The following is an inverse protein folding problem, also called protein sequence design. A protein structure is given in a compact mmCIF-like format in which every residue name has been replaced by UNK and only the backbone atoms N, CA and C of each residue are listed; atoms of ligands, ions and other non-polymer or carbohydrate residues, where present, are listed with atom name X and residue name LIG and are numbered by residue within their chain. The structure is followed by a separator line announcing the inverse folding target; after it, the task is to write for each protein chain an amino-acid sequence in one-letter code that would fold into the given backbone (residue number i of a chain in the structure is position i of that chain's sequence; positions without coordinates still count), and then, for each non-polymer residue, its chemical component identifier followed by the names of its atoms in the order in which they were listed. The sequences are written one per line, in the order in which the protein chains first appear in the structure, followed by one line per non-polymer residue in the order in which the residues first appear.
data_IF_946446842491
#
_entry.id   IF_946446842491
#
_cell.length_a   1.000
_cell.length_b   1.000
_cell.length_c   1.000
_cell.angle_alpha   90.00
_cell.angle_beta   90.00
_cell.angle_gamma   90.00
#
_symmetry.space_group_name_H-M   'P 1'
#
loop_
_entity.id
_entity.type
_entity.pdbx_description
1 polymer ?
#
# COMPACT_ATOMS: atom_id res chain seq x y z
N UNK A 1 56.55 10.05 68.04
CA UNK A 1 55.07 9.35 68.22
C UNK A 1 53.73 9.68 67.01
N UNK A 2 54.19 8.42 66.49
CA UNK A 2 52.77 7.72 66.04
C UNK A 2 53.15 6.58 64.89
N UNK A 3 53.20 5.53 65.18
CA UNK A 3 53.14 4.47 64.62
C UNK A 3 52.04 4.18 62.96
N UNK A 4 52.04 4.68 62.46
CA UNK A 4 51.18 4.06 61.38
C UNK A 4 51.26 2.48 60.77
N UNK A 5 50.49 1.50 61.20
CA UNK A 5 49.94 0.13 60.57
C UNK A 5 49.54 0.33 59.76
N UNK A 6 50.41 -0.90 58.67
CA UNK A 6 49.86 -0.86 57.06
C UNK A 6 49.17 -2.25 57.39
N UNK A 7 47.04 -1.93 57.04
CA UNK A 7 46.77 -3.19 56.68
C UNK A 7 47.04 -3.38 55.48
N UNK A 8 46.86 -4.85 55.39
CA UNK A 8 47.42 -5.25 53.93
C UNK A 8 45.88 -5.80 53.89
N UNK A 9 45.02 -5.24 53.28
CA UNK A 9 43.97 -5.61 52.48
C UNK A 9 44.10 -6.97 50.98
N UNK A 10 43.93 -7.99 51.41
CA UNK A 10 44.06 -8.85 50.42
C UNK A 10 42.49 -8.83 49.59
N UNK A 11 42.45 -8.12 48.39
CA UNK A 11 41.82 -7.89 47.09
C UNK A 11 41.24 -9.69 47.03
N UNK A 12 39.95 -9.81 47.14
CA UNK A 12 39.18 -10.86 46.84
C UNK A 12 38.99 -11.44 45.32
N UNK A 13 39.70 -12.30 44.46
CA UNK A 13 40.13 -12.51 43.53
C UNK A 13 38.75 -12.75 42.94
N UNK A 14 38.38 -11.85 42.35
CA UNK A 14 36.94 -12.06 41.32
C UNK A 14 37.13 -13.06 39.82
N UNK A 15 36.35 -13.78 40.31
CA UNK A 15 36.07 -14.92 39.46
C UNK A 15 35.52 -14.75 37.86
N UNK A 16 36.84 -15.12 36.84
CA UNK A 16 36.26 -14.15 35.55
C UNK A 16 35.05 -15.44 34.94
N UNK A 17 34.83 -16.11 35.58
CA UNK A 17 33.65 -16.98 35.46
C UNK A 17 32.50 -16.43 35.07
N UNK A 18 31.63 -15.24 35.87
CA UNK A 18 30.59 -14.84 35.40
C UNK A 18 30.60 -13.83 34.22
N UNK A 19 31.95 -13.19 33.86
CA UNK A 19 31.87 -12.27 32.44
C UNK A 19 31.83 -13.37 31.19
N UNK A 20 32.29 -14.07 31.10
CA UNK A 20 31.93 -15.29 30.00
C UNK A 20 30.70 -15.55 29.57
N UNK A 21 29.74 -16.35 30.88
CA UNK A 21 28.19 -16.51 31.01
C UNK A 21 27.50 -15.30 30.35
N UNK A 22 27.70 -14.10 31.17
CA UNK A 22 26.56 -13.57 30.69
C UNK A 22 26.97 -12.79 29.09
N UNK A 23 28.43 -12.62 28.75
CA UNK A 23 28.27 -12.28 27.20
C UNK A 23 27.85 -13.98 26.06
N UNK A 24 27.75 -15.14 26.89
CA UNK A 24 27.48 -16.06 25.77
C UNK A 24 25.89 -16.00 26.25
N UNK A 25 25.56 -15.79 27.08
CA UNK A 25 23.82 -15.56 27.86
C UNK A 25 23.13 -14.54 26.49
N UNK A 26 24.22 -12.94 26.75
CA UNK A 26 23.51 -12.22 25.61
C UNK A 26 24.03 -12.61 24.20
N UNK A 27 24.76 -13.44 23.44
CA UNK A 27 24.55 -13.70 22.08
C UNK A 27 23.89 -14.48 22.05
N UNK A 28 23.26 -15.77 23.05
CA UNK A 28 22.07 -16.65 22.75
C UNK A 28 21.06 -15.55 23.03
N UNK A 29 20.50 -14.77 23.83
CA UNK A 29 19.62 -14.12 23.53
C UNK A 29 19.61 -13.43 22.39
N UNK A 30 20.78 -12.46 21.87
CA UNK A 30 20.62 -12.13 20.72
C UNK A 30 20.46 -12.70 19.30
N UNK A 31 20.92 -14.05 19.83
CA UNK A 31 20.13 -14.92 18.18
C UNK A 31 18.69 -16.23 18.26
N UNK A 32 18.51 -16.04 19.45
CA UNK A 32 17.31 -16.26 20.03
C UNK A 32 15.78 -15.40 19.89
N UNK A 33 16.65 -13.87 19.34
CA UNK A 33 15.45 -12.90 19.24
C UNK A 33 15.90 -12.15 17.83
N UNK A 34 16.92 -12.73 16.91
CA UNK A 34 16.80 -12.43 15.27
C UNK A 34 16.05 -13.64 14.66
N UNK A 35 15.16 -14.70 15.52
CA UNK A 35 14.23 -15.09 15.23
C UNK A 35 12.93 -14.64 15.12
N UNK A 36 12.95 -13.28 15.95
CA UNK A 36 11.53 -12.24 14.72
C UNK A 36 11.81 -12.36 13.56
N UNK A 37 11.05 -13.30 13.08
CA UNK A 37 10.89 -13.51 11.87
C UNK A 37 10.29 -11.90 11.10
N UNK A 38 11.29 -11.50 9.96
CA UNK A 38 10.91 -10.39 9.22
C UNK A 38 9.50 -10.88 8.90
N UNK A 39 8.33 -11.41 9.30
CA UNK A 39 6.85 -11.10 8.41
C UNK A 39 7.54 -10.47 7.29
N UNK A 40 7.60 -11.29 6.17
CA UNK A 40 7.36 -10.76 4.93
C UNK A 40 6.47 -9.71 5.10
N UNK A 41 6.90 -8.00 4.84
CA UNK A 41 5.70 -7.03 4.40
C UNK A 41 4.87 -7.74 3.60
N UNK A 42 5.65 -8.62 2.72
CA UNK A 42 4.50 -9.11 1.64
C UNK A 42 3.05 -10.01 1.42
N UNK A 43 3.26 -10.68 2.64
CA UNK A 43 2.23 -11.80 2.79
C UNK A 43 0.39 -11.33 3.02
N UNK A 44 0.85 -9.80 3.38
CA UNK A 44 -0.57 -9.04 3.89
C UNK A 44 -0.88 -8.20 2.59
N UNK A 45 -0.33 -8.18 1.49
CA UNK A 45 -0.60 -7.06 0.34
C UNK A 45 -1.75 -7.94 -0.79
N UNK A 46 -2.72 -7.21 -0.47
CA UNK A 46 -3.80 -7.83 -1.93
C UNK A 46 -3.05 -8.36 -3.24
N UNK A 47 -3.53 -9.32 -3.32
CA UNK A 47 -2.88 -10.58 -4.77
C UNK A 47 -2.94 -9.29 -5.89
N UNK A 48 -3.69 -8.26 -6.81
CA UNK A 48 -3.53 -7.40 -7.37
C UNK A 48 -2.44 -6.52 -7.12
N UNK A 49 -1.73 -6.34 -6.16
CA UNK A 49 -0.65 -5.49 -6.01
C UNK A 49 0.66 -6.52 -6.59
N UNK A 50 0.36 -7.45 -7.11
CA UNK A 50 1.81 -8.43 -7.85
C UNK A 50 1.02 -8.52 -8.99
N UNK A 51 0.52 -8.06 -9.54
CA UNK A 51 -0.23 -7.88 -10.95
C UNK A 51 0.44 -6.65 -11.80
N UNK A 52 1.57 -6.75 -12.64
CA UNK A 52 2.07 -5.58 -13.13
C UNK A 52 1.37 -5.55 -14.90
N UNK A 53 0.69 -4.23 -14.68
CA UNK A 53 0.23 -3.68 -16.08
C UNK A 53 0.90 -2.83 -16.84
N UNK A 54 1.59 -3.30 -18.29
CA UNK A 54 1.78 -2.67 -19.20
C UNK A 54 1.65 -1.83 -19.53
N UNK A 55 2.18 -0.46 -19.68
CA UNK A 55 1.19 0.72 -20.19
C UNK A 55 1.33 0.69 -22.15
N UNK A 56 2.32 -0.05 -22.73
CA UNK A 56 2.49 0.35 -23.65
C UNK A 56 0.82 -0.59 -24.07
N UNK A 57 0.00 -1.33 -23.38
CA UNK A 57 -1.48 -2.12 -23.89
C UNK A 57 -2.46 -1.34 -23.88
N UNK A 58 -1.86 0.15 -23.78
CA UNK A 58 -3.12 1.10 -23.77
C UNK A 58 -3.41 1.82 -24.95
N UNK A 59 -4.02 1.97 -25.48
CA UNK A 59 -4.07 2.82 -26.79
C UNK A 59 -5.43 3.95 -26.88
N UNK A 60 -6.10 3.79 -25.82
CA UNK A 60 -7.49 5.21 -25.71
C UNK A 60 -7.10 5.88 -24.74
N UNK A 61 -5.95 6.63 -24.42
CA UNK A 61 -6.21 7.78 -23.36
C UNK A 61 -6.37 9.55 -23.77
N UNK A 62 -6.01 10.16 -22.84
CA UNK A 62 -6.51 11.35 -22.94
C UNK A 62 -5.48 12.81 -24.05
N UNK A 63 -5.80 13.77 -24.16
CA UNK A 63 -4.75 14.28 -25.11
C UNK A 63 -4.13 14.56 -24.51
N UNK A 64 -2.45 14.37 -25.15
CA UNK A 64 -1.53 14.43 -24.41
C UNK A 64 -1.22 16.03 -24.42
N UNK A 65 -1.10 16.60 -23.17
CA UNK A 65 -0.35 17.84 -22.62
C UNK A 65 0.93 17.53 -22.18
N UNK A 66 1.76 18.33 -21.72
CA UNK A 66 2.88 18.54 -21.85
C UNK A 66 2.78 19.05 -19.75
N UNK A 67 2.49 17.72 -19.10
CA UNK A 67 2.06 17.24 -17.79
C UNK A 67 3.09 16.59 -17.72
N UNK A 68 3.39 16.25 -15.96
CA UNK A 68 4.34 15.12 -15.68
C UNK A 68 2.65 14.00 -15.15
N UNK A 69 1.76 14.45 -15.38
CA UNK A 69 0.89 13.20 -14.97
C UNK A 69 0.82 12.12 -16.30
N UNK A 70 1.88 12.65 -17.58
CA UNK A 70 1.65 11.87 -18.57
C UNK A 70 2.34 10.62 -18.45
N UNK A 71 3.50 10.88 -17.70
CA UNK A 71 4.21 9.44 -17.60
C UNK A 71 3.20 8.40 -16.18
N UNK A 72 3.98 6.94 -16.38
CA UNK A 72 3.37 6.33 -15.54
C UNK A 72 4.12 6.17 -14.93
N UNK A 73 3.71 5.66 -13.38
CA UNK A 73 5.02 5.53 -12.08
C UNK A 73 4.41 3.82 -11.94
N UNK A 74 5.80 3.31 -12.07
CA UNK A 74 5.77 2.10 -11.26
C UNK A 74 4.72 1.89 -10.28
N UNK A 75 4.39 0.83 -9.73
CA UNK A 75 3.86 0.61 -8.23
C UNK A 75 2.38 1.29 -7.98
N UNK A 76 2.53 2.29 -9.04
CA UNK A 76 0.56 2.66 -8.57
C UNK A 76 -0.93 1.96 -9.17
N UNK A 77 -1.58 1.99 -8.01
CA UNK A 77 -2.55 0.84 -8.22
C UNK A 77 -3.58 1.21 -9.95
N UNK A 78 -3.71 0.36 -10.43
CA UNK A 78 -4.35 0.56 -11.66
C UNK A 78 -6.19 -0.17 -11.10
N UNK A 79 -7.20 0.67 -11.35
CA UNK A 79 -8.46 0.10 -11.51
C UNK A 79 -9.51 0.18 -12.69
N UNK A 80 -10.28 -0.16 -13.04
CA UNK A 80 -11.10 -0.39 -14.02
C UNK A 80 -12.60 -0.13 -13.71
N UNK A 81 -13.13 0.75 -14.34
CA UNK A 81 -14.62 0.42 -14.24
C UNK A 81 -15.62 0.40 -15.61
N UNK A 82 -16.16 -0.52 -15.56
CA UNK A 82 -17.14 -0.98 -16.10
C UNK A 82 -18.23 -0.44 -16.44
N UNK A 83 -18.49 0.20 -17.40
CA UNK A 83 -19.59 1.20 -17.81
C UNK A 83 -20.84 1.06 -18.76
N UNK A 84 -21.96 1.31 -18.43
CA UNK A 84 -22.71 0.91 -19.60
C UNK A 84 -24.21 2.38 -19.74
N UNK A 85 -24.08 2.94 -20.85
CA UNK A 85 -24.37 4.04 -20.95
C UNK A 85 -25.11 3.78 -22.26
N UNK A 86 -26.06 4.78 -22.80
CA UNK A 86 -26.60 5.25 -23.51
C UNK A 86 -26.12 7.30 -24.59
N UNK A 87 -25.31 7.36 -25.55
CA UNK A 87 -24.47 8.26 -25.79
C UNK A 87 -25.58 8.75 -26.21
N UNK A 88 -26.88 8.37 -27.14
CA UNK A 88 -27.46 9.37 -27.85
C UNK A 88 -29.18 9.06 -27.37
N UNK A 89 -30.41 9.84 -27.56
CA UNK A 89 -31.22 10.21 -26.96
C UNK A 89 -31.90 8.92 -28.40
N UNK A 90 -32.84 7.84 -27.96
CA UNK A 90 -33.12 6.63 -28.47
C UNK A 90 -31.90 5.73 -29.30
N UNK A 91 -30.74 5.90 -29.12
CA UNK A 91 -29.71 5.22 -29.38
C UNK A 91 -29.68 4.06 -28.19
N UNK A 92 -29.00 2.82 -28.82
CA UNK A 92 -28.57 1.57 -28.12
C UNK A 92 -27.76 1.81 -26.91
N UNK A 93 -28.14 0.70 -25.86
CA UNK A 93 -27.27 0.97 -25.18
C UNK A 93 -25.48 0.16 -25.14
N UNK A 94 -24.57 1.11 -24.90
CA UNK A 94 -23.46 0.60 -25.14
C UNK A 94 -22.91 0.12 -23.83
N UNK A 95 -21.59 -0.60 -24.00
CA UNK A 95 -21.34 -1.45 -22.88
C UNK A 95 -19.40 -0.42 -22.98
N UNK A 96 -18.71 -0.43 -21.68
CA UNK A 96 -16.86 -0.58 -21.94
C UNK A 96 -16.23 -0.80 -20.63
N UNK A 97 -15.49 -0.48 -20.95
CA UNK A 97 -13.98 -0.26 -19.77
C UNK A 97 -13.29 0.93 -20.09
N UNK A 98 -13.30 1.77 -18.86
CA UNK A 98 -12.29 2.84 -18.15
C UNK A 98 -11.27 2.02 -17.65
N UNK A 99 -9.92 2.46 -17.72
CA UNK A 99 -8.70 2.14 -17.03
C UNK A 99 -8.17 3.47 -16.80
N UNK A 100 -7.97 3.56 -15.03
CA UNK A 100 -7.60 4.82 -14.34
C UNK A 100 -6.13 3.76 -13.44
N UNK A 101 -4.96 5.01 -13.71
CA UNK A 101 -4.17 4.99 -12.74
C UNK A 101 -3.99 6.13 -11.78
N UNK A 102 -3.98 5.37 -10.53
CA UNK A 102 -4.05 7.01 -9.25
C UNK A 102 -2.77 6.91 -8.64
N UNK A 103 -2.32 8.32 -8.17
CA UNK A 103 -1.07 8.85 -8.15
C UNK A 103 -0.86 8.48 -6.47
N UNK A 104 -0.78 7.38 -5.99
CA UNK A 104 -0.61 6.88 -4.58
C UNK A 104 1.02 7.90 -3.88
N UNK A 105 1.68 8.02 -4.74
CA UNK A 105 2.78 8.56 -4.06
C UNK A 105 2.47 9.84 -3.87
N UNK A 106 1.83 10.58 -4.58
CA UNK A 106 1.71 12.33 -4.83
C UNK A 106 0.32 12.70 -3.93
N UNK A 107 -0.53 11.98 -3.68
CA UNK A 107 -2.19 11.86 -3.25
C UNK A 107 -2.41 10.68 -2.42
N UNK A 108 -1.86 10.20 -1.82
CA UNK A 108 -1.67 9.09 -0.76
C UNK A 108 -3.07 8.81 -0.22
N UNK A 109 -3.56 10.38 0.63
CA UNK A 109 -4.80 10.24 1.17
C UNK A 109 -6.13 9.55 0.50
N UNK A 110 -6.10 10.39 -0.38
CA UNK A 110 -7.41 10.47 -1.34
C UNK A 110 -6.93 8.92 -2.44
N UNK A 111 -5.77 8.81 -2.76
CA UNK A 111 -5.78 7.18 -3.09
C UNK A 111 -6.11 6.06 -2.36
N UNK A 112 -5.73 6.29 -1.07
CA UNK A 112 -6.41 5.03 -0.04
C UNK A 112 -7.44 5.21 0.29
N UNK A 113 -8.39 6.19 0.45
CA UNK A 113 -9.53 6.18 0.71
C UNK A 113 -10.53 5.41 -0.97
N UNK A 114 -9.96 6.38 -2.20
CA UNK A 114 -10.86 5.49 -2.95
C UNK A 114 -10.13 3.53 -3.13
N UNK A 115 -9.02 3.25 -3.02
CA UNK A 115 -8.52 2.01 -2.94
C UNK A 115 -9.42 1.17 -2.04
N UNK A 116 -10.01 1.91 -0.89
CA UNK A 116 -10.59 1.22 0.47
C UNK A 116 -12.26 0.99 0.08
N UNK A 117 -12.60 1.92 -0.77
CA UNK A 117 -13.99 1.81 -0.95
C UNK A 117 -13.98 1.40 -2.53
N UNK A 118 -13.32 0.70 -3.14
CA UNK A 118 -13.50 -0.17 -4.80
C UNK A 118 -13.02 -1.15 -3.18
N UNK A 119 -12.44 -1.57 -2.51
CA UNK A 119 -12.33 -2.68 -1.81
C UNK A 119 -13.89 -3.39 -0.94
N UNK A 120 -13.95 -2.34 -0.86
CA UNK A 120 -15.86 -2.55 -0.27
C UNK A 120 -16.86 -2.22 -0.78
N UNK A 121 -16.85 -2.90 -2.33
CA UNK A 121 -17.12 -2.72 -3.43
C UNK A 121 -18.43 -1.45 -3.23
N UNK A 122 -18.61 -0.30 -3.02
CA UNK A 122 -19.06 1.19 -2.57
C UNK A 122 -19.25 1.61 -4.09
N UNK A 123 -18.50 0.93 -5.08
CA UNK A 123 -18.79 1.94 -6.51
C UNK A 123 -19.71 0.76 -7.42
N UNK A 124 -20.07 -0.42 -7.10
CA UNK A 124 -20.33 -1.23 -7.77
C UNK A 124 -21.70 -1.08 -7.86
N UNK A 125 -22.94 -0.95 -8.81
CA UNK A 125 -24.14 -0.47 -9.27
C UNK A 125 -24.26 0.87 -9.15
N UNK A 126 -23.40 1.85 -8.82
CA UNK A 126 -23.55 3.18 -8.83
C UNK A 126 -23.99 4.19 -9.86
N UNK A 127 -24.69 5.22 -10.19
CA UNK A 127 -24.54 5.91 -11.89
C UNK A 127 -23.70 7.12 -11.36
N UNK A 128 -23.46 7.62 -12.34
CA UNK A 128 -23.56 8.75 -13.28
C UNK A 128 -24.12 9.34 -12.71
N UNK A 129 -24.35 10.40 -11.75
CA UNK A 129 -25.38 11.54 -11.36
C UNK A 129 -25.48 12.87 -11.87
N UNK A 130 -24.22 13.47 -12.33
CA UNK A 130 -23.69 14.28 -12.75
C UNK A 130 -23.00 14.47 -13.83
N UNK A 131 -23.31 14.80 -15.30
CA UNK A 131 -22.60 15.08 -16.51
C UNK A 131 -22.25 16.34 -16.86
N UNK A 132 -21.48 17.12 -17.19
CA UNK A 132 -21.96 18.54 -17.48
C UNK A 132 -21.05 18.43 -18.79
N UNK A 133 -21.46 18.49 -20.06
CA UNK A 133 -20.52 18.93 -21.58
C UNK A 133 -19.26 20.08 -21.21
N UNK A 134 -18.10 19.60 -21.85
CA UNK A 134 -17.06 20.52 -21.85
C UNK A 134 -16.50 20.71 -20.23
N UNK A 135 -16.73 20.04 -19.02
CA UNK A 135 -16.89 20.13 -18.10
C UNK A 135 -16.25 18.53 -17.27
N UNK A 136 -17.48 18.00 -16.83
CA UNK A 136 -16.70 16.58 -15.74
C UNK A 136 -17.71 16.12 -15.80
N UNK A 137 -17.46 14.23 -15.67
CA UNK A 137 -18.59 13.51 -15.25
C UNK A 137 -18.41 12.95 -14.29
N UNK A 138 -19.18 12.93 -13.15
CA UNK A 138 -19.39 12.90 -11.34
C UNK A 138 -20.09 11.63 -11.25
N UNK A 139 -19.27 10.91 -10.55
CA UNK A 139 -20.03 9.73 -9.73
C UNK A 139 -19.64 9.30 -8.33
N UNK A 140 -19.67 8.09 -8.12
CA UNK A 140 -19.52 7.72 -6.39
C UNK A 140 -20.31 8.00 -5.51
N UNK A 141 -21.64 8.82 -5.63
CA UNK A 141 -22.65 8.32 -4.21
C UNK A 141 -23.04 6.97 -4.07
N UNK A 142 -22.56 6.36 -3.01
CA UNK A 142 -23.52 4.89 -3.00
C UNK A 142 -25.00 5.47 -2.62
N UNK A 143 -25.70 6.47 -2.29
CA UNK A 143 -27.08 6.39 -2.62
C UNK A 143 -27.51 6.53 -3.89
N UNK A 144 -26.76 6.20 -5.16
CA UNK A 144 -26.88 6.61 -6.33
C UNK A 144 -27.22 4.93 -6.46
N UNK A 145 -27.69 4.02 -6.12
CA UNK A 145 -27.78 2.58 -6.69
C UNK A 145 -28.81 1.73 -6.66
N UNK A 146 -30.12 2.84 -6.63
CA UNK A 146 -31.70 1.85 -7.05
C UNK A 146 -31.71 2.04 -8.72
N UNK A 147 -32.10 0.87 -9.02
CA UNK A 147 -32.27 0.45 -9.97
C UNK A 147 -34.01 0.92 -10.59
N UNK A 148 -34.25 1.38 -11.51
CA UNK A 148 -35.78 1.45 -11.96
C UNK A 148 -36.36 2.57 -11.18
N UNK A 149 -35.36 3.56 -10.42
CA UNK A 149 -35.71 4.65 -10.15
C UNK A 149 -35.22 6.20 -10.82
N UNK A 150 -34.31 5.46 -11.94
CA UNK A 150 -33.50 6.49 -12.35
C UNK A 150 -34.48 7.60 -12.80
N UNK A 151 -34.07 9.16 -12.18
CA UNK A 151 -34.91 10.43 -12.48
C UNK A 151 -35.52 10.94 -13.14
N UNK A 152 -35.22 9.91 -14.10
CA UNK A 152 -35.91 10.71 -15.45
C UNK A 152 -37.83 10.59 -15.36
N UNK A 153 -37.87 9.53 -14.22
CA UNK A 153 -39.76 9.79 -13.81
C UNK A 153 -40.14 9.74 -12.08
N UNK A 154 -38.94 10.29 -11.66
CA UNK A 154 -39.03 11.07 -10.42
C UNK A 154 -37.66 11.67 -9.76
N UNK A 155 -38.24 13.31 -9.59
CA UNK A 155 -37.08 14.25 -9.27
C UNK A 155 -37.18 14.57 -8.09
N UNK A 156 -37.98 12.93 -7.22
CA UNK A 156 -37.87 13.51 -5.50
C UNK A 156 -37.20 12.48 -5.20
N UNK A 157 -36.54 12.15 -5.92
CA UNK A 157 -35.41 11.16 -5.03
C UNK A 157 -34.09 11.91 -4.51
N UNK A 158 -33.84 12.90 -3.74
CA UNK A 158 -33.17 14.04 -3.51
C UNK A 158 -31.83 13.54 -2.96
N UNK A 159 -31.51 12.35 -2.69
CA UNK A 159 -30.67 11.94 -2.13
C UNK A 159 -29.63 11.65 -3.11
N UNK A 160 -29.63 11.18 -4.21
CA UNK A 160 -28.51 11.14 -5.18
C UNK A 160 -28.02 12.33 -5.44
N UNK A 161 -26.57 12.08 -5.45
CA UNK A 161 -25.65 13.39 -5.59
C UNK A 161 -24.93 14.11 -4.20
N UNK A 162 -26.28 13.66 -3.37
CA UNK A 162 -25.39 14.30 -1.87
C UNK A 162 -24.65 13.40 -0.82
N UNK A 163 -24.83 12.19 -1.14
CA UNK A 163 -24.99 10.83 -0.34
C UNK A 163 -23.23 10.84 -0.25
N UNK A 164 -22.37 10.03 0.48
CA UNK A 164 -21.56 9.23 0.55
C UNK A 164 -21.37 8.01 1.36
N UNK A 165 -20.33 7.41 1.63
CA UNK A 165 -19.84 6.36 3.16
C UNK A 165 -20.28 7.28 4.77
N UNK A 166 -20.24 8.32 4.67
CA UNK A 166 -19.76 9.41 5.61
C UNK A 166 -18.61 9.02 6.82
N UNK A 167 -17.55 8.88 5.85
CA UNK A 167 -15.83 9.21 6.40
C UNK A 167 -15.82 10.14 5.17
N UNK A 168 -15.36 11.31 5.74
CA UNK A 168 -14.58 12.83 5.15
C UNK A 168 -12.72 12.53 4.91
N UNK A 169 -12.28 12.57 4.21
CA UNK A 169 -10.96 13.05 4.29
C UNK A 169 -10.55 14.26 3.72
N UNK A 170 -9.22 14.72 4.40
CA UNK A 170 -8.51 15.70 4.13
C UNK A 170 -8.71 16.53 2.93
N UNK A 171 -8.54 17.84 2.38
CA UNK A 171 -7.68 18.33 1.00
C UNK A 171 -6.56 18.43 0.41
N UNK A 172 -6.20 17.03 -0.57
CA UNK A 172 -4.75 16.95 -0.95
C UNK A 172 -4.42 17.62 -1.51
N UNK A 173 -3.30 17.68 -2.15
CA UNK A 173 -2.67 18.50 -3.36
C UNK A 173 -1.29 18.30 -3.54
N UNK A 174 -0.90 18.10 -4.51
CA UNK A 174 0.45 18.01 -5.23
C UNK A 174 0.69 19.22 -6.00
N UNK A 175 1.61 19.56 -6.33
CA UNK A 175 1.87 20.32 -7.34
C UNK A 175 2.55 19.45 -9.02
N UNK A 176 2.35 18.62 -8.88
CA UNK A 176 2.50 18.07 -10.42
C UNK A 176 1.37 17.43 -10.83
N UNK A 177 0.22 17.19 -10.14
CA UNK A 177 -1.01 16.95 -10.40
C UNK A 177 -2.19 18.36 -10.83
N UNK A 178 -3.05 18.27 -11.85
CA UNK A 178 -3.38 19.42 -12.13
C UNK A 178 -4.66 18.45 -13.14
N UNK A 179 -5.88 19.45 -13.30
CA UNK A 179 -7.40 19.20 -13.60
C UNK A 179 -6.74 19.48 -15.38
N UNK A 180 -6.31 18.41 -15.98
CA UNK A 180 -5.47 18.18 -17.71
C UNK A 180 -6.71 17.12 -18.35
N UNK A 181 -6.91 16.87 -19.23
CA UNK A 181 -8.07 16.34 -19.77
C UNK A 181 -7.34 14.63 -18.96
N UNK A 182 -8.64 14.09 -18.64
CA UNK A 182 -8.82 12.41 -18.36
C UNK A 182 -8.39 12.47 -16.97
N UNK A 183 -8.19 13.73 -15.83
CA UNK A 183 -8.01 13.69 -14.49
C UNK A 183 -9.28 13.16 -13.91
N UNK A 184 -8.99 12.31 -12.77
CA UNK A 184 -10.00 12.06 -11.91
C UNK A 184 -10.02 12.72 -11.06
N UNK A 185 -10.87 13.65 -10.41
CA UNK A 185 -10.67 14.65 -8.90
C UNK A 185 -11.72 14.33 -8.32
N UNK A 186 -11.27 14.48 -7.07
CA UNK A 186 -12.41 13.87 -5.25
C UNK A 186 -13.18 15.26 -5.45
N UNK A 187 -14.70 15.09 -5.89
CA UNK A 187 -15.77 15.86 -4.78
C UNK A 187 -16.03 16.11 -3.25
N UNK A 188 -16.04 17.28 -3.30
CA UNK A 188 -16.17 17.89 -1.94
C UNK A 188 -18.02 18.42 -1.95
N UNK A 189 -17.72 18.93 -0.59
CA UNK A 189 -18.77 19.92 0.10
C UNK A 189 -18.25 21.34 -0.17
N UNK A 190 -18.59 22.59 0.42
CA UNK A 190 -18.07 23.99 0.99
C UNK A 190 -16.82 23.97 1.70
N UNK A 191 -16.82 22.90 2.55
CA UNK A 191 -15.54 22.62 3.74
C UNK A 191 -14.33 21.87 2.77
N UNK A 192 -13.41 21.94 2.72
CA UNK A 192 -12.12 21.27 1.97
C UNK A 192 -12.04 20.40 2.67
N UNK A 193 -12.41 20.21 3.75
CA UNK A 193 -12.10 18.56 4.42
C UNK A 193 -13.51 17.53 4.53
N UNK A 194 -14.13 17.98 3.31
CA UNK A 194 -15.34 17.20 2.96
C UNK A 194 -15.55 16.18 2.08
N UNK A 195 -14.45 15.87 0.96
CA UNK A 195 -14.74 14.97 0.26
C UNK A 195 -14.75 13.72 0.98
N UNK A 196 -15.98 12.95 0.35
CA UNK A 196 -15.76 11.23 0.82
C UNK A 196 -15.48 10.24 0.17
N UNK A 197 -16.57 10.44 -0.79
CA UNK A 197 -16.64 8.58 -1.80
C UNK A 197 -16.90 8.97 -3.07
N UNK A 198 -17.35 10.41 -3.33
CA UNK A 198 -17.68 10.84 -4.51
C UNK A 198 -16.49 11.77 -5.24
N UNK A 199 -16.36 11.30 -6.81
CA UNK A 199 -15.39 11.72 -7.75
C UNK A 199 -15.85 11.83 -8.92
N UNK A 200 -15.35 12.76 -9.85
CA UNK A 200 -15.19 12.62 -11.59
C UNK A 200 -13.98 12.57 -12.18
N UNK A 201 -14.52 12.37 -13.79
CA UNK A 201 -13.37 12.07 -14.06
C UNK A 201 -13.52 13.94 -15.17
N UNK A 202 -12.25 14.70 -15.11
CA UNK A 202 -12.58 15.65 -16.48
C UNK A 202 -11.96 15.18 -17.54
N UNK A 203 -13.28 15.74 -18.86
CA UNK A 203 -13.18 15.32 -20.26
C UNK A 203 -12.74 16.30 -20.79
N UNK A 204 -12.33 17.30 -20.30
CA UNK A 204 -11.42 18.31 -21.28
C UNK A 204 -10.31 18.75 -20.10
N UNK A 205 -9.53 19.76 -20.21
CA UNK A 205 -8.80 20.42 -19.84
C UNK A 205 -9.72 21.97 -18.57
N UNK A 206 -9.34 21.48 -17.16
CA UNK A 206 -9.86 22.00 -16.25
C UNK A 206 -9.26 22.72 -14.95
N UNK A 207 -8.48 23.36 -15.71
CA UNK A 207 -7.65 24.34 -14.59
C UNK A 207 -8.19 25.44 -13.98
N UNK A 208 -9.36 25.93 -13.85
CA UNK A 208 -9.86 26.68 -12.88
C UNK A 208 -10.71 25.28 -11.71
N UNK A 209 -10.64 24.39 -11.66
CA UNK A 209 -10.76 23.53 -10.63
C UNK A 209 -9.10 23.13 -9.79
N UNK A 210 -8.44 23.88 -10.20
CA UNK A 210 -6.79 23.58 -9.47
C UNK A 210 -6.95 24.25 -8.30
N UNK A 211 -6.30 24.26 -7.36
CA UNK A 211 -5.95 25.49 -6.00
C UNK A 211 -5.45 26.32 -6.79
N UNK A 212 -4.42 26.91 -7.38
CA UNK A 212 -3.97 28.27 -7.76
C UNK A 212 -5.39 29.10 -8.29
N UNK A 213 -6.04 28.58 -8.94
CA UNK A 213 -7.21 29.05 -9.71
C UNK A 213 -8.44 29.56 -8.74
N UNK A 214 -8.41 29.17 -7.52
CA UNK A 214 -9.43 29.18 -6.94
C UNK A 214 -9.63 30.31 -5.22
N UNK A 215 -10.33 30.77 -4.46
CA UNK A 215 -10.11 30.87 -3.49
C UNK A 215 -10.61 30.28 -2.00
N UNK A 216 -11.01 29.13 -2.57
CA UNK A 216 -11.49 28.07 -1.93
C UNK A 216 -10.83 26.65 -1.87
N UNK A 217 -9.67 26.48 -1.88
CA UNK A 217 -8.83 25.96 -2.53
C UNK A 217 -8.56 24.69 -3.29
N UNK A 218 -9.54 24.42 -4.41
CA UNK A 218 -9.98 23.87 -5.23
C UNK A 218 -10.13 22.68 -5.04
N UNK A 219 -9.77 21.10 -5.83
CA UNK A 219 -10.22 20.05 -5.56
C UNK A 219 -9.11 19.13 -5.88
N UNK A 220 -8.68 18.40 -5.12
CA UNK A 220 -7.35 17.14 -5.12
C UNK A 220 -8.13 16.35 -6.85
N UNK A 221 -6.85 16.63 -7.37
CA UNK A 221 -6.24 15.47 -8.04
C UNK A 221 -5.80 14.32 -7.96
N UNK A 222 -6.12 13.30 -7.98
CA UNK A 222 -5.76 11.73 -7.48
C UNK A 222 -5.19 10.93 -8.52
N UNK A 223 -5.66 10.93 -9.72
CA UNK A 223 -5.35 9.44 -10.46
C UNK A 223 -5.64 10.54 -11.98
N UNK A 224 -5.68 9.60 -13.14
CA UNK A 224 -5.57 9.83 -14.83
C UNK A 224 -6.51 8.75 -15.72
N UNK A 225 -7.20 9.26 -15.99
CA UNK A 225 -7.20 7.96 -17.65
C UNK A 225 -6.61 7.08 -18.14
N UNK A 226 -6.03 6.17 -18.42
CA UNK A 226 -4.87 5.31 -19.45
C UNK A 226 -5.49 4.84 -20.50
N UNK A 227 -6.96 4.46 -20.37
CA UNK A 227 -7.43 3.49 -21.24
C UNK A 227 -8.91 3.89 -21.37
N UNK A 228 -9.79 3.73 -22.38
CA UNK A 228 -11.35 4.25 -22.91
C UNK A 228 -11.38 5.61 -22.45
N UNK A 229 -11.05 6.20 -23.12
CA UNK A 229 -11.29 7.85 -23.09
C UNK A 229 -12.52 8.03 -23.85
N UNK A 230 -12.55 7.01 -25.01
CA UNK A 230 -13.84 7.31 -25.78
C UNK A 230 -15.30 6.77 -24.90
N UNK A 231 -15.09 6.12 -24.06
CA UNK A 231 -16.04 6.44 -23.09
C UNK A 231 -16.63 7.20 -22.13
N UNK A 232 -15.53 7.73 -21.94
CA UNK A 232 -15.34 8.82 -20.85
C UNK A 232 -16.02 10.07 -21.73
N UNK A 233 -15.81 10.23 -23.17
CA UNK A 233 -16.36 11.48 -24.13
C UNK A 233 -17.60 11.03 -24.21
N UNK A 234 -18.20 9.34 -24.37
CA UNK A 234 -19.24 8.95 -24.20
C UNK A 234 -20.29 9.64 -23.76
N UNK A 235 -19.82 9.36 -22.86
CA UNK A 235 -20.45 9.52 -21.39
C UNK A 235 -20.19 11.24 -21.08
N UNK A 236 -19.81 11.75 -21.34
CA UNK A 236 -19.59 13.24 -21.52
C UNK A 236 -20.71 13.97 -22.69
N UNK A 237 -20.99 13.27 -23.46
CA UNK A 237 -22.15 13.81 -24.73
C UNK A 237 -23.63 13.21 -24.12
N UNK A 238 -23.47 12.17 -23.33
CA UNK A 238 -24.79 11.81 -23.01
C UNK A 238 -25.46 12.83 -22.49
N UNK A 239 -26.99 12.65 -23.14
CA UNK A 239 -28.60 13.84 -23.38
C UNK A 239 -28.56 14.08 -21.04
N UNK A 240 -28.63 15.02 -21.26
CA UNK A 240 -29.04 15.73 -19.50
C UNK A 240 -30.14 16.32 -19.43
N UNK A 241 -30.79 16.40 -18.58
CA UNK A 241 -31.85 16.89 -18.39
C UNK A 241 -31.54 18.51 -18.25
N UNK A 242 -30.33 19.40 -18.12
CA UNK A 242 -29.85 20.54 -18.63
C UNK A 242 -29.33 20.85 -19.96
N UNK A 243 -29.42 19.93 -21.10
CA UNK A 243 -28.79 19.96 -22.47
C UNK A 243 -30.39 19.96 -23.34
N UNK A 244 -30.42 21.52 -23.94
CA UNK A 244 -31.53 21.51 -25.37
C UNK A 244 -31.78 20.37 -25.64
N UNK A 245 -30.69 19.66 -26.33
CA UNK A 245 -30.98 18.54 -27.25
C UNK A 245 -31.88 17.37 -26.21
N UNK A 246 -31.44 17.63 -24.81
CA UNK A 246 -32.49 15.91 -24.02
C UNK A 246 -33.39 16.76 -23.67
N UNK A 247 -34.21 17.81 -23.80
CA UNK A 247 -35.34 18.08 -23.56
C UNK A 247 -36.81 17.58 -23.87
N UNK A 248 -36.63 16.10 -23.18
CA UNK A 248 -38.28 16.08 -23.43
C UNK A 248 -38.65 16.19 -21.48
N UNK A 249 -39.33 17.70 -21.67
CA UNK A 249 -40.29 17.74 -20.81
C UNK A 249 -39.03 18.57 -19.37
N UNK A 250 -38.40 18.52 -19.19
CA UNK A 250 -37.76 19.41 -18.04
C UNK A 250 -37.20 20.52 -18.41
N UNK A 251 -38.44 21.22 -18.39
CA UNK A 251 -37.97 22.59 -18.28
C UNK A 251 -37.57 23.27 -16.93
N UNK A 252 -36.83 24.07 -16.86
CA UNK A 252 -36.10 24.13 -15.48
C UNK A 252 -36.08 23.12 -14.57
N UNK A 253 -34.83 22.42 -14.66
CA UNK A 253 -34.43 21.33 -13.49
C UNK A 253 -34.09 22.32 -11.92
N UNK A 254 -34.42 21.85 -11.08
CA UNK A 254 -33.54 22.59 -9.91
C UNK A 254 -32.26 22.70 -10.09
N UNK A 255 -31.86 23.10 -8.72
CA UNK A 255 -30.14 23.08 -9.26
C UNK A 255 -29.86 21.45 -8.70
N UNK A 256 -30.57 20.87 -7.97
CA UNK A 256 -30.00 19.43 -7.97
C UNK A 256 -30.33 18.46 -8.81
N UNK A 257 -30.77 19.14 -9.75
CA UNK A 257 -30.91 18.07 -11.20
C UNK A 257 -29.94 18.31 -12.15
N UNK A 258 -28.79 19.74 -12.32
CA UNK A 258 -28.24 20.19 -13.01
C UNK A 258 -27.74 19.33 -13.33
N UNK A 259 -27.36 18.75 -14.83
CA UNK A 259 -26.67 17.68 -15.09
C UNK A 259 -26.79 16.62 -15.20
N UNK A 260 -28.06 16.29 -14.14
CA UNK A 260 -28.61 14.86 -14.32
C UNK A 260 -29.11 14.03 -16.03
N UNK A 261 -28.08 13.05 -16.36
CA UNK A 261 -28.11 12.37 -17.16
C UNK A 261 -29.67 11.61 -17.71
N UNK A 262 -30.49 11.88 -18.53
CA UNK A 262 -31.90 11.48 -19.16
C UNK A 262 -32.13 10.22 -18.98
N UNK A 263 -30.98 9.38 -19.39
CA UNK A 263 -30.49 7.57 -19.41
C UNK A 263 -29.74 7.11 -18.31
N UNK A 264 -30.09 6.64 -17.72
CA UNK A 264 -29.07 5.73 -16.94
C UNK A 264 -27.53 5.28 -17.16
N UNK A 265 -26.31 6.33 -16.97
CA UNK A 265 -24.86 5.74 -16.74
C UNK A 265 -24.80 5.20 -15.78
N UNK A 266 -24.72 3.35 -15.91
CA UNK A 266 -24.18 2.91 -14.95
C UNK A 266 -22.74 2.46 -14.56
N UNK A 267 -22.35 2.36 -13.80
CA UNK A 267 -21.01 1.47 -13.29
C UNK A 267 -21.47 0.29 -12.66
N UNK A 268 -21.12 -0.78 -13.81
CA UNK A 268 -21.53 -2.21 -13.42
C UNK A 268 -20.54 -2.99 -12.51
N UNK A 269 -19.64 -2.58 -12.50
CA UNK A 269 -18.20 -2.68 -11.76
C UNK A 269 -16.99 -1.68 -11.39
N UNK A 270 -16.13 -2.02 -10.61
CA UNK A 270 -14.95 -1.09 -10.21
C UNK A 270 -14.10 -1.97 -9.61
N UNK A 271 -12.63 -2.58 -10.32
CA UNK A 271 -12.11 -3.31 -9.50
C UNK A 271 -10.64 -2.80 -9.97
N UNK A 272 -9.78 -3.19 -8.52
CA UNK A 272 -8.26 -3.04 -8.85
C UNK A 272 -7.64 -4.04 -9.78
N UNK A 273 -6.99 -4.10 -10.51
CA UNK A 273 -6.66 -4.57 -11.66
C UNK A 273 -5.00 -5.50 -11.74
N UNK A 274 -4.33 -4.54 -11.00
CA UNK A 274 -2.83 -4.29 -10.94
C UNK A 274 -2.25 -2.99 -10.38
N UNK A 275 -1.00 -2.65 -10.81
CA UNK A 275 -0.08 -1.86 -10.27
C UNK A 275 0.66 -1.46 -12.13
N UNK A 276 0.61 -0.53 -12.46
CA UNK A 276 1.66 0.29 -13.46
C UNK A 276 3.15 -0.38 -13.40
N UNK A 277 3.38 -1.01 -14.32
CA UNK A 277 4.74 -1.53 -14.08
C UNK A 277 5.43 -1.26 -15.84
N UNK A 278 6.15 0.14 -16.18
CA UNK A 278 6.43 0.47 -17.38
C UNK A 278 7.73 -0.46 -17.24
N UNK A 279 8.43 -0.75 -16.46
CA UNK A 279 10.36 -1.14 -16.43
C UNK A 279 9.92 -2.71 -16.49
N UNK A 280 8.49 -3.64 -16.26
CA UNK A 280 8.15 -4.88 -16.66
C UNK A 280 8.86 -5.58 -15.31
N UNK A 281 9.06 -4.79 -14.21
CA UNK A 281 9.76 -5.44 -12.60
C UNK A 281 8.49 -6.28 -12.03
N UNK A 282 7.55 -5.61 -11.66
CA UNK A 282 6.51 -6.39 -10.88
C UNK A 282 6.19 -7.83 -12.03
N UNK A 283 6.59 -8.89 -11.46
CA UNK A 283 6.34 -10.55 -11.81
C UNK A 283 4.76 -10.91 -11.67
N UNK A 284 4.30 -11.17 -12.54
CA UNK A 284 3.00 -11.77 -12.17
C UNK A 284 3.27 -12.91 -10.91
N UNK A 285 2.71 -12.82 -9.76
CA UNK A 285 2.42 -13.60 -8.66
C UNK A 285 2.83 -15.24 -9.27
N UNK A 286 2.88 -16.28 -8.27
CA UNK A 286 4.44 -17.76 -8.85
C UNK A 286 3.57 -18.20 -10.23
N UNK A 287 3.84 -17.27 -11.36
CA UNK A 287 3.86 -18.36 -12.57
C UNK A 287 4.72 -19.36 -12.19
N UNK A 288 3.75 -20.48 -12.21
CA UNK A 288 3.81 -22.23 -12.39
C UNK A 288 5.48 -22.07 -13.93
N UNK A 289 5.97 -21.34 -13.62
CA UNK A 289 7.60 -21.52 -14.57
C UNK A 289 8.27 -22.14 -14.05
N UNK A 290 7.90 -23.70 -15.31
CA UNK A 290 8.99 -24.83 -14.96
C UNK A 290 10.61 -24.79 -14.64
N UNK A 291 10.68 -23.60 -14.63
CA UNK A 291 12.07 -23.27 -14.35
C UNK A 291 12.22 -23.27 -12.86
N UNK A 292 12.11 -24.47 -11.82
CA UNK A 292 12.08 -24.39 -10.13
C UNK A 292 13.52 -24.55 -9.74
N UNK A 293 14.21 -23.94 -10.32
CA UNK A 293 16.04 -23.69 -10.27
C UNK A 293 16.11 -22.33 -9.25
N UNK A 294 16.07 -21.32 -9.67
CA UNK A 294 16.53 -19.78 -9.14
C UNK A 294 16.16 -19.80 -7.86
N UNK A 295 15.13 -19.22 -7.89
CA UNK A 295 14.59 -19.39 -5.79
C UNK A 295 14.48 -20.73 -4.85
N UNK A 296 14.32 -21.59 -4.94
CA UNK A 296 15.00 -22.95 -4.58
C UNK A 296 15.99 -22.76 -4.44
N UNK A 297 17.27 -22.68 -5.96
CA UNK A 297 18.50 -22.80 -5.26
C UNK A 297 19.36 -21.76 -4.53
N UNK A 298 19.19 -20.43 -4.98
CA UNK A 298 19.43 -19.48 -3.55
C UNK A 298 18.81 -19.56 -2.31
N UNK A 299 17.76 -20.10 -1.82
CA UNK A 299 16.87 -20.58 -0.61
C UNK A 299 17.92 -21.82 0.57
N UNK A 300 18.44 -22.87 -0.38
CA UNK A 300 19.17 -23.83 -0.13
C UNK A 300 20.46 -23.57 -0.28
N UNK A 301 21.09 -22.45 -0.86
CA UNK A 301 22.44 -21.77 -0.82
C UNK A 301 22.26 -21.42 0.94
N UNK A 302 21.31 -20.61 0.84
CA UNK A 302 21.40 -19.41 1.91
C UNK A 302 20.88 -20.12 3.52
N UNK A 303 20.33 -21.28 3.37
CA UNK A 303 19.95 -22.12 4.54
C UNK A 303 21.22 -23.20 4.83
N UNK A 304 22.32 -23.82 3.50
CA UNK A 304 22.93 -24.71 3.23
C UNK A 304 24.38 -23.68 4.76
N UNK A 305 24.72 -22.19 4.29
CA UNK A 305 25.75 -21.36 4.91
C UNK A 305 25.22 -21.37 6.17
N UNK A 306 23.89 -21.22 6.54
CA UNK A 306 23.48 -20.51 7.74
C UNK A 306 24.03 -22.36 8.47
N UNK A 307 22.95 -23.33 8.34
CA UNK A 307 23.29 -24.90 8.94
C UNK A 307 24.69 -24.82 9.04
N UNK A 308 25.48 -24.80 8.22
CA UNK A 308 27.04 -24.94 8.29
C UNK A 308 27.69 -24.39 9.16
N UNK A 309 27.20 -23.18 8.84
CA UNK A 309 28.04 -21.71 10.29
C UNK A 309 27.53 -22.03 11.63
N UNK A 310 26.42 -22.26 11.91
CA UNK A 310 25.65 -23.07 13.11
C UNK A 310 26.31 -24.40 13.52
N UNK A 311 26.71 -25.25 12.82
CA UNK A 311 27.09 -26.28 13.37
C UNK A 311 28.85 -26.21 13.40
N UNK A 312 29.41 -25.55 12.86
CA UNK A 312 31.09 -24.70 13.12
C UNK A 312 30.73 -24.14 14.40
N UNK A 313 29.75 -22.72 14.64
CA UNK A 313 29.59 -22.72 15.75
C UNK A 313 29.63 -23.50 17.32
N UNK A 314 28.31 -24.23 16.92
CA UNK A 314 28.05 -25.54 17.88
C UNK A 314 29.22 -26.44 18.16
N UNK A 315 30.38 -26.92 17.17
CA UNK A 315 31.38 -28.00 17.36
C UNK A 315 32.57 -26.98 18.54
N UNK A 316 32.82 -25.75 17.89
CA UNK A 316 33.40 -24.58 18.95
C UNK A 316 33.21 -24.73 20.31
N UNK A 317 32.20 -24.49 20.43
CA UNK A 317 31.53 -23.73 21.95
C UNK A 317 31.73 -26.13 22.36
N UNK A 318 31.36 -26.85 22.01
CA UNK A 318 31.63 -28.43 22.44
C UNK A 318 32.93 -28.62 22.99
N UNK A 319 33.98 -27.81 21.71
CA UNK A 319 35.19 -28.44 21.99
C UNK A 319 35.92 -27.54 22.95
N UNK A 320 35.38 -26.25 23.31
CA UNK A 320 35.73 -25.18 24.64
C UNK A 320 35.26 -25.83 25.34
N UNK A 321 33.83 -26.44 25.98
CA UNK A 321 33.43 -26.87 27.02
C UNK A 321 34.14 -27.81 27.32
N UNK A 322 35.13 -28.97 26.31
CA UNK A 322 35.45 -29.89 26.91
C UNK A 322 36.87 -29.91 27.06
N UNK A 323 37.55 -28.71 26.93
CA UNK A 323 38.76 -28.30 27.05
C UNK A 323 38.55 -27.64 28.54
N UNK A 324 37.71 -26.84 28.80
CA UNK A 324 37.86 -26.43 30.16
C UNK A 324 37.35 -27.65 31.39
N UNK A 325 36.05 -28.42 30.79
CA UNK A 325 36.09 -29.26 31.29
C UNK A 325 37.04 -30.26 32.26
N UNK A 326 38.48 -30.52 31.32
CA UNK A 326 40.03 -31.04 31.66
C UNK A 326 40.34 -30.15 32.13
N UNK A 327 40.74 -28.70 32.88
CA UNK A 327 41.31 -27.95 33.55
C UNK A 327 41.01 -28.14 35.03
N UNK A 328 39.19 -27.82 35.13
CA UNK A 328 38.80 -28.55 36.53
C UNK A 328 38.31 -29.78 36.80
N UNK A 329 39.51 -30.86 36.49
CA UNK A 329 38.88 -32.11 36.95
C UNK A 329 39.74 -31.83 38.14
N UNK A 330 39.14 -31.90 39.51
CA UNK A 330 40.22 -32.10 40.71
C UNK A 330 41.17 -33.09 40.85
N UNK A 331 42.28 -33.06 41.18
CA UNK A 331 43.20 -33.85 41.27
C UNK A 331 42.40 -35.44 42.13
N UNK A 332 43.21 -36.47 41.93
CA UNK A 332 42.36 -37.72 42.53
C UNK A 332 43.07 -37.41 43.72
N UNK A 333 41.92 -37.90 44.63
CA UNK A 333 42.71 -37.92 46.28
C UNK A 333 44.05 -38.93 46.43
N UNK A 334 44.57 -39.75 45.40
CA UNK A 334 45.71 -40.07 45.60
C UNK A 334 47.07 -39.06 45.10
N UNK A 335 47.04 -38.41 44.41
CA UNK A 335 47.29 -37.52 44.21
C UNK A 335 47.60 -36.18 45.29
N UNK A 336 46.62 -35.72 45.92
CA UNK A 336 46.68 -35.07 47.09
C UNK A 336 47.18 -35.86 48.15
N UNK A 337 47.28 -36.77 48.46
CA UNK A 337 48.10 -37.64 49.67
C UNK A 337 49.53 -37.87 48.87
N UNK A 338 50.37 -37.79 47.59
CA UNK A 338 51.27 -37.44 47.18
C UNK A 338 52.25 -36.21 47.66
N UNK A 339 51.40 -34.98 47.60
CA UNK A 339 51.65 -33.67 47.85
C UNK A 339 51.70 -33.58 49.31
N UNK A 340 50.96 -34.08 50.08
CA UNK A 340 51.29 -34.09 51.77
C UNK A 340 52.35 -34.77 52.40
N UNK A 341 52.51 -36.13 51.59
CA UNK A 341 53.79 -36.92 51.92
C UNK A 341 55.02 -36.29 51.51
N UNK A 342 55.11 -35.54 50.39
CA UNK A 342 56.55 -34.55 49.98
C UNK A 342 56.38 -33.68 50.77
N UNK A 343 55.46 -32.78 51.55
CA UNK A 343 55.51 -31.82 52.28
C UNK A 343 56.43 -32.17 54.00
N UNK A 344 55.50 -33.44 54.28
CA UNK A 344 56.16 -34.28 55.43
C UNK A 344 57.65 -34.59 55.58
N UNK A 345 58.07 -34.76 54.19
CA UNK A 345 59.23 -35.26 54.21
C UNK A 345 59.88 -34.33 54.24
N UNK A 346 59.64 -33.51 53.85
CA UNK A 346 60.83 -31.67 53.99
C UNK A 346 60.67 -31.16 55.04
N UNK A 347 59.72 -31.42 56.19
CA UNK A 347 59.79 -30.71 57.53
C UNK A 347 61.06 -31.63 58.45
N UNK A 348 60.89 -32.76 57.93
CA UNK A 348 61.59 -34.25 59.39
C UNK A 348 63.19 -33.52 58.74
N UNK A 349 63.26 -33.22 57.50
CA UNK A 349 65.23 -32.40 57.55
C UNK A 349 65.53 -31.36 58.22
N UNK A 350 64.88 -30.45 58.29
CA UNK A 350 64.81 -29.37 59.09
C UNK A 350 65.03 -29.29 60.75
N UNK A 351 65.46 -30.73 61.41
CA UNK A 351 65.05 -30.68 62.88
C UNK A 351 66.48 -30.93 63.29
#
# INVERSE_FOLDING_TARGET
MYKRAIDGGVLPRRTMKGRFAVVLVLNLLFMSTGGIGFASADDDQPAWRSIGIDPELWNDGPVEEDTPMKETYQGNAIFEIQVSYVPALGGDRVSGTIALELFEQRAPITTANMIKNIDSDIYNGVFFHRVVEDFVAQSGDPTCKKFGVYPATNPLEPTCGSGGTGTTIPLEHHEELSHVDGAMGMARGAEEDSADSQWYIAHSEQHGLDPESRDDGGYAVFGIVRDGMVHVRGIATSPTVTNPASAQGFQNPGPDLFGRPVNEILITSVTLTGVSDPDGTVRFGPQDSGDEGGFFALVEEFYAVIFTSTFLIGAVVILAGWMFARIDTPLSIEDQNKEVSLDALLLDETA
#
